data_IF_992653309507
#
_entry.id   IF_992653309507
#
_cell.length_a   1.000
_cell.length_b   1.000
_cell.length_c   1.000
_cell.angle_alpha   90.00
_cell.angle_beta   90.00
_cell.angle_gamma   90.00
#
_symmetry.space_group_name_H-M   'P 1'
#
loop_
_entity.id
_entity.type
_entity.pdbx_description
1 polymer ?
#
# COMPACT_ATOMS: atom_id res chain seq x y z
N UNK A 1 -15.82 -7.14 -2.44
CA UNK A 1 -16.47 -7.49 -0.74
C UNK A 1 -15.52 -7.05 0.42
N UNK A 2 -14.18 -6.76 0.31
CA UNK A 2 -13.09 -7.04 1.31
C UNK A 2 -13.27 -4.95 1.40
N UNK A 3 -13.60 -4.30 0.66
CA UNK A 3 -13.92 -2.63 0.94
C UNK A 3 -15.09 -2.71 1.62
N UNK A 4 -15.95 -3.46 1.54
CA UNK A 4 -17.21 -2.99 2.08
C UNK A 4 -17.71 -3.60 3.42
N UNK A 5 -16.48 -5.16 3.75
CA UNK A 5 -16.72 -5.52 5.01
C UNK A 5 -15.84 -4.46 5.58
N UNK A 6 -14.53 -3.90 5.15
CA UNK A 6 -13.70 -3.28 5.93
C UNK A 6 -14.36 -1.75 6.54
N UNK A 7 -15.65 -1.13 5.31
CA UNK A 7 -16.33 -0.16 5.51
C UNK A 7 -17.49 -0.69 7.05
N UNK A 8 -18.25 -1.97 7.00
CA UNK A 8 -19.09 -2.35 7.81
C UNK A 8 -18.13 -2.09 9.62
N UNK A 9 -16.98 -2.80 9.17
CA UNK A 9 -16.42 -3.27 10.57
C UNK A 9 -16.26 -2.47 11.15
N UNK A 10 -16.37 -0.58 10.58
CA UNK A 10 -15.87 0.44 11.09
C UNK A 10 -17.61 1.39 11.56
N UNK A 11 -18.43 1.50 10.55
CA UNK A 11 -19.82 1.34 10.47
C UNK A 11 -20.82 0.64 10.38
N UNK A 12 -21.46 -0.35 11.58
CA UNK A 12 -21.94 -1.36 11.89
C UNK A 12 -23.29 -1.53 11.24
N UNK A 13 -24.02 -0.08 10.88
CA UNK A 13 -25.61 0.33 10.21
C UNK A 13 -25.07 0.09 8.59
N UNK A 14 -24.14 -0.14 7.80
CA UNK A 14 -24.05 0.01 6.46
C UNK A 14 -24.19 -1.38 5.96
N UNK A 15 -24.93 -0.94 4.77
CA UNK A 15 -25.94 -1.83 4.24
C UNK A 15 -25.64 -2.21 2.60
N UNK A 16 -25.42 -3.68 2.51
CA UNK A 16 -24.91 -3.94 1.04
C UNK A 16 -26.04 -3.43 0.21
N UNK A 17 -25.84 -2.73 -0.92
CA UNK A 17 -26.62 -1.88 -1.62
C UNK A 17 -27.12 -3.31 -2.76
N UNK A 18 -26.48 -4.27 -2.92
CA UNK A 18 -26.74 -5.42 -3.88
C UNK A 18 -28.19 -6.64 -3.31
N UNK A 19 -28.57 -5.68 -1.76
CA UNK A 19 -30.10 -6.58 -1.15
C UNK A 19 -30.43 -5.93 -0.91
N UNK A 20 -31.75 -6.22 -2.12
CA UNK A 20 -32.65 -5.48 -2.03
C UNK A 20 -33.99 -5.94 -1.12
N UNK A 21 -34.89 -5.24 -0.13
CA UNK A 21 -35.05 -4.17 0.26
C UNK A 21 -34.03 -3.50 1.03
N UNK A 22 -34.05 -2.38 0.50
CA UNK A 22 -32.85 -1.73 1.79
C UNK A 22 -34.43 -1.34 3.18
N UNK A 23 -33.51 -1.25 4.50
CA UNK A 23 -34.34 -0.76 4.99
C UNK A 23 -34.41 0.74 5.07
N UNK A 24 -35.61 1.64 5.39
CA UNK A 24 -35.75 2.86 5.12
C UNK A 24 -35.20 3.98 6.04
N UNK A 25 -34.22 3.28 6.35
CA UNK A 25 -32.69 4.02 7.43
C UNK A 25 -31.79 3.47 6.41
N UNK A 26 -31.35 2.41 5.87
CA UNK A 26 -30.08 2.24 5.51
C UNK A 26 -29.48 2.66 4.56
N UNK A 27 -27.87 2.85 5.39
CA UNK A 27 -26.87 4.07 4.42
C UNK A 27 -26.66 2.68 3.51
N UNK A 28 -26.55 3.32 2.47
CA UNK A 28 -26.03 2.94 0.64
C UNK A 28 -24.31 3.19 0.52
N UNK A 29 -23.66 2.20 0.53
CA UNK A 29 -22.17 2.43 0.28
C UNK A 29 -21.80 3.69 -0.65
N UNK A 30 -22.48 3.24 -1.70
CA UNK A 30 -22.28 4.54 -2.88
C UNK A 30 -22.61 5.61 -2.97
N UNK A 31 -22.63 6.28 -1.94
CA UNK A 31 -22.56 7.92 -1.75
C UNK A 31 -21.51 8.11 -0.59
N UNK A 32 -21.09 7.43 0.00
CA UNK A 32 -20.14 7.16 1.54
C UNK A 32 -18.61 7.12 0.54
N UNK A 33 -18.28 6.66 -0.62
CA UNK A 33 -17.06 6.09 -1.25
C UNK A 33 -16.37 6.89 -2.41
N UNK A 34 -16.01 8.12 -2.36
CA UNK A 34 -15.41 8.86 -3.82
C UNK A 34 -14.04 8.16 -3.81
N UNK A 35 -13.40 7.65 -4.88
CA UNK A 35 -11.92 7.71 -5.34
C UNK A 35 -11.45 8.96 -5.55
N UNK A 36 -10.28 9.34 -4.94
CA UNK A 36 -9.84 10.28 -5.02
C UNK A 36 -8.29 10.09 -5.67
N UNK A 37 -7.98 11.11 -6.92
CA UNK A 37 -6.58 11.19 -7.39
C UNK A 37 -5.57 10.85 -6.94
N UNK A 38 -5.20 11.69 -5.97
CA UNK A 38 -3.91 12.54 -5.23
C UNK A 38 -4.16 12.11 -3.91
N UNK A 39 -3.20 12.05 -3.01
CA UNK A 39 -2.90 12.45 -1.71
C UNK A 39 -1.97 13.00 -1.31
N UNK A 40 -1.81 14.41 -1.21
CA UNK A 40 -0.98 15.20 -0.64
C UNK A 40 0.13 14.13 0.81
N UNK A 41 1.11 13.82 0.88
CA UNK A 41 2.30 13.67 2.03
C UNK A 41 2.85 14.61 2.39
N UNK A 42 3.42 14.44 3.63
CA UNK A 42 4.30 15.50 3.79
C UNK A 42 5.49 15.61 2.83
N UNK A 43 5.91 17.08 3.21
CA UNK A 43 6.91 17.34 2.46
C UNK A 43 6.38 17.67 1.04
N UNK A 44 5.14 17.97 0.91
CA UNK A 44 4.72 18.48 -0.35
C UNK A 44 5.12 17.22 -1.75
N UNK A 45 5.07 15.98 -1.39
CA UNK A 45 5.02 14.81 -2.06
C UNK A 45 3.49 14.45 -2.33
N UNK A 46 3.42 13.89 -3.60
CA UNK A 46 2.02 13.25 -3.84
C UNK A 46 2.09 11.93 -4.20
N UNK A 47 1.16 11.12 -3.30
CA UNK A 47 1.07 10.10 -3.64
C UNK A 47 -0.37 9.39 -4.56
N UNK A 48 -0.01 8.76 -5.45
CA UNK A 48 -1.17 8.45 -6.37
C UNK A 48 -0.91 7.03 -7.30
N UNK A 49 -1.72 6.85 -7.92
CA UNK A 49 -1.95 5.62 -8.78
C UNK A 49 -0.94 6.06 -10.16
N UNK A 50 -1.18 7.40 -10.80
CA UNK A 50 -0.46 7.57 -12.09
C UNK A 50 0.75 8.61 -11.48
N UNK A 51 1.11 8.73 -10.25
CA UNK A 51 2.21 9.32 -10.29
C UNK A 51 3.43 8.22 -10.10
N UNK A 52 4.41 9.33 -10.68
CA UNK A 52 5.93 8.22 -10.90
C UNK A 52 6.51 7.16 -9.54
N UNK A 53 6.22 7.93 -8.64
CA UNK A 53 6.62 6.99 -7.72
C UNK A 53 5.41 6.94 -6.95
N UNK A 54 4.55 5.88 -6.61
CA UNK A 54 2.83 5.31 -5.91
C UNK A 54 3.91 4.32 -4.73
N UNK A 55 4.81 3.65 -4.54
CA UNK A 55 5.47 2.72 -3.64
C UNK A 55 5.93 3.10 -2.44
N UNK A 56 4.84 2.92 -1.42
CA UNK A 56 4.77 3.15 0.14
C UNK A 56 5.61 2.28 0.99
N UNK A 57 5.58 3.06 2.41
CA UNK A 57 5.74 1.89 3.30
C UNK A 57 5.68 2.10 4.43
N UNK A 58 5.07 1.14 5.15
CA UNK A 58 4.29 1.20 6.29
C UNK A 58 4.73 1.06 7.68
N UNK A 59 4.69 1.39 9.10
CA UNK A 59 4.88 1.00 10.35
C UNK A 59 5.46 -0.43 10.38
N UNK A 60 6.68 -0.75 11.22
CA UNK A 60 6.91 -2.43 11.20
C UNK A 60 6.11 -2.83 11.87
N UNK A 61 4.96 -4.30 11.12
CA UNK A 61 4.20 -4.73 11.86
C UNK A 61 5.42 -6.07 12.53
N UNK A 62 5.44 -6.81 13.83
CA UNK A 62 6.65 -7.41 14.36
C UNK A 62 7.99 -6.92 13.96
N UNK A 63 8.21 -5.94 13.74
CA UNK A 63 9.74 -5.32 13.44
C UNK A 63 10.24 -4.87 12.34
N UNK A 64 9.44 -5.48 11.35
CA UNK A 64 9.71 -5.14 9.56
C UNK A 64 9.14 -4.53 8.81
N UNK A 65 9.58 -3.43 8.26
CA UNK A 65 8.77 -2.49 7.56
C UNK A 65 8.35 -3.27 6.00
N UNK A 66 7.30 -3.13 6.00
CA UNK A 66 6.03 -3.36 4.87
C UNK A 66 6.39 -2.51 3.80
N UNK A 67 6.42 -2.74 2.51
CA UNK A 67 6.34 -2.02 1.44
C UNK A 67 4.92 -2.42 0.33
N UNK A 68 4.24 -1.31 -0.29
CA UNK A 68 3.38 -1.73 -1.27
C UNK A 68 3.13 -0.68 -2.05
N UNK A 69 2.72 -0.67 -3.16
CA UNK A 69 2.28 0.17 -3.94
C UNK A 69 0.49 0.95 -4.33
N UNK A 70 0.46 1.83 -4.22
CA UNK A 70 -1.06 2.35 -4.07
C UNK A 70 -1.68 2.00 -5.33
N UNK A 71 -2.57 1.47 -5.18
CA UNK A 71 -3.84 1.40 -6.56
C UNK A 71 -4.67 1.91 -7.01
N UNK A 72 -5.31 2.21 -5.60
CA UNK A 72 -6.31 3.00 -5.16
C UNK A 72 -6.68 4.24 -4.09
N UNK A 73 -7.10 5.23 -4.00
CA UNK A 73 -6.98 6.07 -3.12
C UNK A 73 -9.15 6.46 -2.94
N UNK A 74 -9.50 6.07 -1.68
CA UNK A 74 -10.97 6.04 -1.75
C UNK A 74 -10.90 7.17 -0.74
N UNK A 75 -11.70 8.25 -0.81
CA UNK A 75 -12.25 9.23 0.57
C UNK A 75 -13.60 8.12 0.70
N UNK A 76 -13.83 8.60 1.89
CA UNK A 76 -15.26 7.79 2.52
C UNK A 76 -15.98 8.99 3.27
N UNK A 77 -15.66 10.05 2.44
CA UNK A 77 -16.86 11.48 3.23
C UNK A 77 -17.24 11.22 4.67
N UNK A 78 -16.22 11.07 5.73
CA UNK A 78 -17.31 10.69 6.73
C UNK A 78 -16.11 11.52 7.65
N UNK A 79 -15.53 12.83 7.52
CA UNK A 79 -14.65 13.24 8.28
C UNK A 79 -14.89 12.96 9.89
N UNK A 80 -15.86 12.46 10.71
CA UNK A 80 -15.89 12.53 12.03
C UNK A 80 -15.49 10.81 12.37
N UNK A 81 -15.05 10.16 11.49
CA UNK A 81 -14.69 9.21 11.81
C UNK A 81 -13.78 8.69 11.76
N UNK A 82 -13.20 9.27 10.49
CA UNK A 82 -12.08 9.03 9.63
C UNK A 82 -10.50 10.02 9.79
N UNK A 83 -9.81 9.62 10.17
CA UNK A 83 -8.41 10.78 9.98
C UNK A 83 -8.25 10.29 8.68
N UNK A 84 -8.81 10.88 7.88
CA UNK A 84 -8.22 11.13 6.21
C UNK A 84 -8.93 9.45 5.25
N UNK A 85 -8.42 9.71 4.10
CA UNK A 85 -8.69 8.76 2.73
C UNK A 85 -7.75 7.11 3.20
N UNK A 86 -8.85 6.44 2.74
CA UNK A 86 -8.52 5.18 2.77
C UNK A 86 -7.47 4.19 1.19
N UNK A 87 -6.33 3.40 1.15
CA UNK A 87 -5.52 3.26 0.04
C UNK A 87 -6.05 1.96 -0.14
N UNK A 88 -6.42 1.58 -1.29
CA UNK A 88 -5.84 -0.35 -1.60
C UNK A 88 -4.32 0.07 -2.21
N UNK A 89 -3.73 -1.07 -1.38
CA UNK A 89 -2.21 -1.28 -1.28
C UNK A 89 -2.25 -2.74 -2.19
N UNK A 90 -1.64 -2.91 -3.23
CA UNK A 90 -0.70 -4.15 -3.50
C UNK A 90 0.82 -4.48 -3.05
N UNK A 91 0.74 -5.33 -2.21
CA UNK A 91 1.93 -5.62 -1.17
C UNK A 91 2.88 -6.17 -1.88
N UNK A 92 4.41 -5.94 -1.77
CA UNK A 92 5.71 -6.41 -2.10
C UNK A 92 6.01 -7.71 -0.97
N UNK A 93 6.52 -8.56 -1.40
CA UNK A 93 6.94 -9.64 -0.73
C UNK A 93 8.38 -9.88 -0.96
N UNK A 94 9.28 -9.98 0.13
CA UNK A 94 10.52 -10.45 0.04
C UNK A 94 11.19 -11.16 -0.58
N UNK A 95 12.15 -11.56 -1.36
CA UNK A 95 12.49 -12.31 -2.43
C UNK A 95 13.62 -13.10 -1.17
N UNK A 96 13.36 -14.49 -1.11
CA UNK A 96 14.70 -14.84 0.03
C UNK A 96 15.24 -16.00 -1.08
N UNK A 97 16.76 -15.64 -0.28
CA UNK A 97 17.77 -15.96 -1.21
C UNK A 97 18.49 -17.10 -1.62
N UNK A 98 17.17 -18.83 -1.00
CA UNK A 98 16.66 -20.05 -1.57
C UNK A 98 15.95 -19.94 -2.76
N UNK A 99 15.83 -18.82 -3.26
CA UNK A 99 15.13 -18.55 -4.85
C UNK A 99 16.39 -18.74 -5.47
N UNK A 100 17.49 -18.14 -5.60
CA UNK A 100 18.36 -17.50 -6.12
C UNK A 100 19.58 -17.67 -5.87
N UNK A 101 20.00 -18.27 -4.61
CA UNK A 101 21.68 -18.15 -4.32
C UNK A 101 22.62 -17.88 -4.49
N UNK A 102 22.15 -16.05 -4.06
CA UNK A 102 22.58 -15.00 -3.80
C UNK A 102 22.76 -14.58 -1.86
N UNK A 103 23.12 -15.50 -1.20
CA UNK A 103 23.31 -14.70 0.13
C UNK A 103 24.19 -13.64 0.70
N UNK A 104 25.23 -13.49 -0.47
CA UNK A 104 26.38 -12.25 -0.30
C UNK A 104 25.52 -10.83 -1.07
N UNK A 105 24.48 -11.19 -1.40
CA UNK A 105 23.81 -9.92 -2.38
C UNK A 105 23.03 -9.36 -1.25
N UNK A 106 22.33 -9.89 -0.50
CA UNK A 106 21.05 -9.40 0.37
C UNK A 106 21.69 -8.73 1.36
N UNK A 107 23.43 -9.37 1.79
CA UNK A 107 23.48 -8.51 2.74
C UNK A 107 24.34 -7.27 2.28
N UNK A 108 24.68 -7.15 1.10
CA UNK A 108 25.60 -5.82 -0.01
C UNK A 108 23.97 -4.86 0.27
N UNK A 109 22.71 -5.84 -0.20
CA UNK A 109 22.07 -4.43 -0.03
C UNK A 109 21.20 -3.93 0.78
N UNK A 110 21.21 -4.86 2.03
CA UNK A 110 20.65 -4.42 3.54
C UNK A 110 21.65 -3.22 4.01
N UNK A 111 22.92 -3.73 3.81
CA UNK A 111 24.16 -2.34 4.04
C UNK A 111 23.89 -1.16 3.77
N UNK A 112 23.42 -1.00 2.09
CA UNK A 112 22.65 0.09 1.89
C UNK A 112 21.56 0.28 2.28
N UNK A 113 20.54 -0.28 3.01
CA UNK A 113 19.25 0.20 3.42
C UNK A 113 18.06 0.01 2.42
N UNK A 114 18.38 -1.24 1.09
CA UNK A 114 18.19 -1.56 0.07
C UNK A 114 16.89 -2.68 0.01
N UNK A 115 15.82 -2.79 -0.33
CA UNK A 115 15.19 -4.69 -0.17
C UNK A 115 15.01 -4.89 -1.39
N UNK A 116 15.13 -6.30 -1.81
CA UNK A 116 14.91 -6.80 -3.22
C UNK A 116 13.64 -7.58 -2.75
N UNK A 117 12.82 -6.97 -4.10
CA UNK A 117 10.75 -7.19 -3.35
C UNK A 117 10.71 -7.75 -5.15
N UNK A 118 9.72 -8.35 -4.37
CA UNK A 118 8.70 -8.47 -5.66
C UNK A 118 7.03 -8.62 -5.15
N UNK A 119 5.80 -8.65 -6.55
CA UNK A 119 5.03 -8.12 -6.36
C UNK A 119 3.75 -9.40 -5.64
N UNK A 120 3.41 -8.89 -4.39
CA UNK A 120 2.62 -10.27 -3.67
C UNK A 120 1.72 -10.02 -4.56
N UNK A 121 0.29 -11.34 -4.02
CA UNK A 121 -1.29 -11.39 -4.55
C UNK A 121 -1.84 -10.73 -3.60
N UNK A 122 -0.94 -10.28 -2.48
CA UNK A 122 -1.81 -9.87 -1.04
C UNK A 122 -2.48 -8.21 -1.68
N UNK A 123 -3.70 -8.05 -1.71
CA UNK A 123 -4.21 -6.73 -1.93
C UNK A 123 -5.20 -6.37 -0.67
N UNK A 124 -4.85 -4.85 0.17
CA UNK A 124 -5.66 -4.74 0.96
C UNK A 124 -5.93 -3.76 1.22
N UNK A 125 -6.75 -3.20 2.11
CA UNK A 125 -7.08 -1.41 2.37
C UNK A 125 -6.21 -1.09 3.43
N UNK A 126 -5.76 -0.08 3.59
CA UNK A 126 -5.16 0.43 5.07
C UNK A 126 -5.11 2.06 4.98
N UNK A 127 -5.27 2.31 6.16
CA UNK A 127 -5.84 4.24 6.41
C UNK A 127 -4.40 5.17 5.78
N UNK A 128 -4.63 5.79 5.36
CA UNK A 128 -3.40 7.14 4.91
C UNK A 128 -2.54 6.78 6.08
N UNK A 129 -2.89 7.14 7.55
CA UNK A 129 -2.54 7.52 8.37
C UNK A 129 -1.50 6.15 8.75
N UNK A 130 -1.33 4.90 8.20
CA UNK A 130 -0.53 3.90 8.82
C UNK A 130 1.04 3.57 7.97
N UNK A 131 0.94 5.16 6.69
CA UNK A 131 1.77 5.46 5.80
C UNK A 131 2.69 5.99 6.72
N UNK A 132 4.11 5.48 6.51
CA UNK A 132 5.45 6.29 7.30
C UNK A 132 5.91 7.01 6.28
N UNK A 133 6.09 6.86 4.75
CA UNK A 133 6.14 7.37 3.94
C UNK A 133 6.46 6.85 2.25
N UNK A 134 7.10 7.79 1.43
CA UNK A 134 7.52 6.95 0.10
C UNK A 134 8.64 6.37 -0.03
N UNK A 135 9.06 5.40 -0.78
CA UNK A 135 10.26 4.68 -1.11
C UNK A 135 10.65 4.79 -2.31
N UNK A 136 11.85 5.11 -3.00
CA UNK A 136 12.53 5.03 -4.12
C UNK A 136 12.44 3.68 -4.79
N UNK A 137 12.43 3.09 -5.61
CA UNK A 137 12.44 2.01 -6.49
C UNK A 137 12.81 2.01 -7.81
N UNK A 138 13.51 0.80 -8.60
CA UNK A 138 13.81 0.47 -9.59
C UNK A 138 13.49 -0.84 -9.97
N UNK A 139 12.62 -0.75 -11.02
CA UNK A 139 12.27 -1.50 -11.56
C UNK A 139 13.32 -2.99 -12.18
N UNK A 140 13.44 -3.69 -11.76
CA UNK A 140 14.63 -5.00 -12.88
C UNK A 140 13.71 -5.75 -13.51
N UNK A 141 14.32 -6.19 -14.35
CA UNK A 141 13.62 -7.27 -15.54
C UNK A 141 13.60 -8.14 -15.16
N UNK A 142 12.69 -9.25 -15.95
CA UNK A 142 12.18 -11.06 -15.49
C UNK A 142 13.71 -12.19 -15.46
N UNK A 143 15.06 -11.10 -15.94
CA UNK A 143 15.88 -12.02 -15.68
C UNK A 143 17.13 -11.51 -15.21
N UNK A 144 17.21 -9.80 -14.22
CA UNK A 144 18.34 -9.63 -13.58
C UNK A 144 18.12 -10.88 -12.57
N UNK A 145 19.39 -10.94 -11.88
CA UNK A 145 19.67 -11.64 -10.30
C UNK A 145 19.04 -12.82 -10.32
N UNK A 146 18.41 -13.45 -11.72
CA UNK A 146 17.81 -14.81 -11.83
C UNK A 146 16.74 -15.29 -11.24
N UNK A 147 15.94 -13.83 -11.24
CA UNK A 147 14.49 -14.09 -11.20
C UNK A 147 13.47 -14.80 -12.13
N UNK A 148 12.54 -14.84 -12.26
CA UNK A 148 11.55 -15.50 -13.22
C UNK A 148 10.69 -14.12 -13.58
N UNK A 149 10.18 -13.53 -12.33
CA UNK A 149 9.68 -12.35 -12.53
C UNK A 149 10.03 -11.30 -12.33
N UNK A 150 9.36 -10.03 -12.95
CA UNK A 150 9.42 -8.54 -12.57
C UNK A 150 9.94 -8.43 -10.89
N UNK A 151 10.86 -7.86 -10.79
CA UNK A 151 11.80 -7.46 -9.14
C UNK A 151 11.86 -6.04 -8.96
N UNK A 152 11.97 -5.68 -8.06
CA UNK A 152 12.15 -4.33 -7.60
C UNK A 152 13.25 -3.88 -6.32
N UNK A 153 14.38 -3.32 -6.39
CA UNK A 153 15.16 -2.44 -5.94
C UNK A 153 14.32 -1.57 -4.97
N UNK A 154 13.85 -1.53 -3.88
CA UNK A 154 13.41 -0.48 -2.97
C UNK A 154 14.29 -0.17 -1.92
N UNK A 155 14.07 1.51 -1.36
CA UNK A 155 14.99 2.14 -0.64
C UNK A 155 13.74 3.27 0.02
N UNK A 156 13.51 3.05 1.41
CA UNK A 156 13.02 4.11 1.94
C UNK A 156 13.73 5.58 1.80
N UNK A 157 12.84 6.49 1.90
CA UNK A 157 13.34 8.03 1.34
C UNK A 157 13.63 8.88 2.40
N UNK A 158 12.48 8.39 3.62
CA UNK A 158 12.51 9.57 4.87
C UNK A 158 14.14 9.54 5.39
N UNK A 159 14.72 7.90 5.67
CA UNK A 159 16.15 7.85 5.73
C UNK A 159 17.37 8.59 5.53
N UNK A 160 17.11 8.95 3.90
CA UNK A 160 18.08 9.69 3.19
C UNK A 160 18.51 10.98 3.94
N UNK A 161 17.35 11.70 4.64
CA UNK A 161 17.41 12.90 5.04
C UNK A 161 18.02 13.22 6.47
N UNK A 162 17.70 11.71 7.21
CA UNK A 162 18.51 11.85 8.36
C UNK A 162 20.05 11.20 8.69
N UNK A 163 20.97 12.07 7.67
CA UNK A 163 22.47 12.03 7.75
C UNK A 163 22.54 13.51 8.28
#
# INVERSE_FOLDING_TARGET
MKLFKFIQKRKINLHDYHKLPYPNEGLVLRNYALEIKDLDWRLGLKVSKNAPNNLIYIKPVLGEMRFGTVAHILDLGCDEIHEGPVLLIRWLDNIKDYEMGFERLDFFLDSFNIKHLKFSNDLSFISSSEIVGLAAYRSLPAWALGCKDITMLVCPINKLFEQ
#
